data_IF_901452117192
#
_entry.id   IF_901452117192
#
_cell.length_a   1.000
_cell.length_b   1.000
_cell.length_c   1.000
_cell.angle_alpha   90.00
_cell.angle_beta   90.00
_cell.angle_gamma   90.00
#
_symmetry.space_group_name_H-M   'P 1'
#
loop_
_entity.id
_entity.type
_entity.pdbx_description
1 polymer ?
#
# COMPACT_ATOMS: atom_id res chain seq x y z
N UNK A 1 4.02 -11.04 24.12
CA UNK A 1 4.55 -11.53 23.46
C UNK A 1 5.06 -13.22 24.58
N UNK A 2 5.52 -14.05 23.27
CA UNK A 2 5.59 -15.59 23.90
C UNK A 2 6.24 -15.73 24.24
N UNK A 3 7.48 -15.03 24.66
CA UNK A 3 8.87 -15.39 25.33
C UNK A 3 9.28 -14.15 26.18
N UNK A 4 10.16 -14.32 26.57
CA UNK A 4 10.77 -13.63 28.01
C UNK A 4 11.92 -12.64 27.58
N UNK A 5 12.40 -11.37 28.01
CA UNK A 5 13.68 -11.05 27.66
C UNK A 5 14.81 -11.62 28.07
N UNK A 6 16.05 -11.59 26.88
CA UNK A 6 16.91 -12.22 27.43
C UNK A 6 18.01 -10.87 26.72
N UNK A 7 18.82 -10.85 27.62
CA UNK A 7 19.61 -10.01 27.28
C UNK A 7 20.55 -10.35 26.75
N UNK A 8 21.19 -11.53 26.88
CA UNK A 8 22.27 -12.57 26.34
C UNK A 8 22.05 -13.93 25.36
N UNK A 9 20.73 -13.11 25.02
CA UNK A 9 20.52 -13.81 23.52
C UNK A 9 21.04 -13.34 22.34
N UNK A 10 21.86 -14.49 21.76
CA UNK A 10 22.39 -14.27 20.40
C UNK A 10 21.78 -15.20 19.33
N UNK A 11 21.86 -14.45 17.81
CA UNK A 11 21.24 -14.88 16.40
C UNK A 11 21.76 -16.46 16.57
N UNK A 12 20.77 -17.41 16.71
CA UNK A 12 20.35 -18.90 16.47
C UNK A 12 21.09 -19.33 14.97
N UNK A 13 21.85 -20.35 14.70
CA UNK A 13 22.38 -20.15 13.77
C UNK A 13 22.01 -21.40 13.30
N UNK A 14 21.32 -22.19 11.86
CA UNK A 14 20.73 -23.79 11.40
C UNK A 14 20.86 -23.64 10.06
N UNK A 15 22.05 -24.64 9.83
CA UNK A 15 22.49 -24.36 8.05
C UNK A 15 23.29 -24.00 7.68
N UNK A 16 23.98 -23.16 8.10
CA UNK A 16 24.91 -21.55 8.31
C UNK A 16 24.05 -20.47 8.01
N UNK A 17 22.89 -20.51 8.06
CA UNK A 17 22.42 -19.06 8.35
C UNK A 17 21.59 -18.70 9.42
N UNK A 18 21.11 -17.01 9.70
CA UNK A 18 20.80 -17.10 11.21
C UNK A 18 19.15 -16.02 10.75
N UNK A 19 18.67 -15.26 11.37
CA UNK A 19 17.52 -14.14 11.62
C UNK A 19 18.13 -13.09 10.71
N UNK A 20 19.28 -12.97 11.03
CA UNK A 20 19.70 -11.51 10.34
C UNK A 20 19.95 -11.85 8.64
N UNK A 21 20.77 -13.15 8.66
CA UNK A 21 20.91 -13.93 6.55
C UNK A 21 20.27 -13.73 6.52
N UNK A 22 19.12 -14.37 6.84
CA UNK A 22 17.52 -14.51 6.31
C UNK A 22 16.98 -13.32 5.76
N UNK A 23 16.88 -12.28 7.00
CA UNK A 23 16.36 -10.89 6.41
C UNK A 23 17.05 -10.30 5.66
N UNK A 24 18.42 -10.45 5.55
CA UNK A 24 19.44 -9.78 4.30
C UNK A 24 18.77 -10.60 3.44
N UNK A 25 18.80 -12.02 2.87
CA UNK A 25 17.95 -12.32 1.79
C UNK A 25 16.36 -12.19 0.99
N UNK A 26 15.56 -11.55 2.32
CA UNK A 26 14.49 -11.24 1.96
C UNK A 26 14.32 -10.12 1.34
N UNK A 27 15.21 -9.37 1.88
CA UNK A 27 15.60 -7.87 1.15
C UNK A 27 16.48 -7.50 0.34
N UNK A 28 17.41 -8.33 0.15
CA UNK A 28 18.34 -8.07 -0.75
C UNK A 28 19.53 -7.52 -0.17
N UNK A 29 20.07 -7.61 0.89
CA UNK A 29 20.71 -6.58 1.54
C UNK A 29 20.63 -5.29 1.44
N UNK A 30 19.27 -4.46 1.17
CA UNK A 30 19.32 -3.44 1.54
C UNK A 30 18.98 -3.01 3.30
N UNK A 31 19.52 -2.49 3.58
CA UNK A 31 19.72 -1.49 4.86
C UNK A 31 18.56 -1.24 4.79
N UNK A 32 17.70 -0.36 4.19
CA UNK A 32 16.90 0.30 4.92
C UNK A 32 15.74 -0.42 4.78
N UNK A 33 15.50 -1.66 4.02
CA UNK A 33 14.48 -2.42 3.78
C UNK A 33 14.56 -3.23 5.30
N UNK A 34 15.55 -3.87 5.45
CA UNK A 34 15.90 -4.36 6.59
C UNK A 34 15.61 -3.67 8.07
N UNK A 35 16.12 -2.62 8.25
CA UNK A 35 15.29 -1.11 9.52
C UNK A 35 14.44 -1.29 9.43
N UNK A 36 13.85 -1.32 8.40
CA UNK A 36 11.93 -1.22 8.30
C UNK A 36 11.24 -2.38 8.82
N UNK A 37 11.89 -3.66 8.25
CA UNK A 37 11.43 -5.27 8.68
C UNK A 37 11.34 -5.03 10.50
N UNK A 38 12.93 -4.43 10.89
CA UNK A 38 12.56 -4.43 11.86
C UNK A 38 12.25 -3.54 12.88
N UNK A 39 11.41 -2.57 12.60
CA UNK A 39 10.37 -1.32 13.32
C UNK A 39 8.93 -2.20 12.92
N UNK A 40 8.86 -2.64 11.76
CA UNK A 40 7.61 -3.57 11.74
C UNK A 40 7.65 -4.74 12.85
N UNK A 41 8.28 -5.51 13.08
CA UNK A 41 8.84 -6.41 14.12
C UNK A 41 8.49 -5.94 16.19
N UNK A 42 9.10 -4.73 16.07
CA UNK A 42 8.88 -4.25 17.02
C UNK A 42 7.57 -3.52 17.24
N UNK A 43 6.62 -2.44 15.63
CA UNK A 43 5.75 -2.51 16.21
C UNK A 43 4.67 -3.75 16.72
N UNK A 44 4.76 -4.81 16.19
CA UNK A 44 3.73 -5.75 16.54
C UNK A 44 4.40 -6.32 18.14
N UNK A 45 5.34 -6.03 18.23
CA UNK A 45 5.76 -6.36 19.68
C UNK A 45 5.30 -5.22 20.92
N UNK A 46 5.44 -4.13 20.57
CA UNK A 46 4.96 -3.19 20.95
C UNK A 46 3.11 -2.86 20.98
N UNK A 47 2.34 -3.75 20.19
CA UNK A 47 1.14 -3.47 19.76
C UNK A 47 0.53 -2.21 19.47
N UNK A 48 2.03 -1.46 18.28
CA UNK A 48 1.30 0.21 18.28
C UNK A 48 2.28 -0.06 17.03
N UNK A 49 1.50 0.99 15.91
CA UNK A 49 1.69 0.92 14.33
C UNK A 49 2.11 2.57 13.67
N UNK A 50 2.02 3.13 14.79
CA UNK A 50 1.88 4.86 14.37
C UNK A 50 0.39 4.81 13.17
N UNK A 51 -0.52 4.20 14.09
CA UNK A 51 -1.98 4.47 13.27
C UNK A 51 -1.73 3.84 11.77
N UNK A 52 -1.20 2.96 11.49
CA UNK A 52 -1.13 2.57 10.31
C UNK A 52 -1.24 0.84 9.89
N UNK A 53 -1.88 0.85 8.89
CA UNK A 53 -1.56 -0.77 8.52
C UNK A 53 -0.34 -0.86 7.73
N UNK A 54 0.19 -2.01 8.36
CA UNK A 54 1.52 -2.62 7.63
C UNK A 54 0.90 -3.22 6.43
N UNK A 55 1.40 -2.98 5.47
CA UNK A 55 1.37 -3.86 4.36
C UNK A 55 2.72 -4.53 3.96
N UNK A 56 2.95 -6.30 3.84
CA UNK A 56 3.54 -6.47 2.95
C UNK A 56 3.69 -6.45 1.29
N UNK A 57 4.14 -6.15 0.49
CA UNK A 57 4.11 -5.98 -0.51
C UNK A 57 4.96 -6.36 -1.59
N UNK A 58 4.78 -7.83 -2.48
CA UNK A 58 5.56 -8.11 -3.09
C UNK A 58 4.82 -9.39 -3.53
N UNK A 59 5.78 -9.82 -5.14
CA UNK A 59 5.19 -10.91 -5.83
C UNK A 59 5.03 -12.22 -5.24
N UNK A 60 4.29 -13.20 -5.44
CA UNK A 60 4.02 -14.67 -5.01
C UNK A 60 5.83 -15.24 -4.65
N UNK A 61 5.96 -16.23 -3.63
CA UNK A 61 7.10 -16.94 -3.54
C UNK A 61 8.35 -15.68 -2.61
N UNK A 62 7.88 -14.41 -2.53
CA UNK A 62 8.79 -13.41 -2.13
C UNK A 62 9.21 -13.47 -0.11
N UNK A 63 8.49 -14.33 0.32
CA UNK A 63 9.25 -14.77 1.86
C UNK A 63 7.95 -14.29 2.90
N UNK A 64 6.81 -13.39 2.40
CA UNK A 64 6.01 -12.53 3.33
C UNK A 64 4.74 -13.56 4.31
N UNK A 65 4.70 -15.07 3.44
CA UNK A 65 3.83 -15.68 4.49
C UNK A 65 5.16 -16.02 5.94
N UNK A 66 6.28 -15.85 5.57
CA UNK A 66 7.36 -16.58 6.78
C UNK A 66 7.44 -15.63 7.12
N UNK A 67 7.90 -13.87 6.85
CA UNK A 67 7.83 -13.28 7.93
C UNK A 67 6.11 -13.02 8.58
N UNK A 68 5.37 -13.01 8.42
CA UNK A 68 4.23 -13.34 8.82
C UNK A 68 4.11 -14.36 9.97
N UNK A 69 4.48 -15.45 9.73
CA UNK A 69 4.65 -16.77 10.85
C UNK A 69 5.52 -16.27 11.85
N UNK A 70 6.76 -15.55 11.69
CA UNK A 70 7.42 -14.80 12.68
C UNK A 70 6.47 -14.06 13.47
N UNK A 71 6.19 -13.01 13.13
CA UNK A 71 5.09 -11.91 13.73
C UNK A 71 4.08 -12.69 14.86
N UNK A 72 3.57 -14.14 13.86
CA UNK A 72 2.43 -14.50 14.65
C UNK A 72 3.15 -14.98 16.17
N UNK A 73 4.63 -16.15 15.65
CA UNK A 73 4.92 -16.83 16.51
C UNK A 73 5.54 -15.60 17.79
N UNK A 74 5.99 -14.44 17.56
CA UNK A 74 5.99 -13.53 18.51
C UNK A 74 5.07 -13.21 19.57
N UNK A 75 4.00 -13.36 19.00
CA UNK A 75 2.77 -12.86 19.51
C UNK A 75 1.64 -13.80 20.23
N UNK A 76 1.66 -14.94 19.17
CA UNK A 76 1.11 -16.19 20.07
C UNK A 76 -0.06 -16.26 19.01
N UNK A 77 -0.42 -17.43 18.62
CA UNK A 77 -1.67 -17.73 17.94
C UNK A 77 -2.96 -17.42 18.56
N UNK A 78 -3.03 -17.27 20.16
CA UNK A 78 -3.98 -17.14 20.94
C UNK A 78 -4.61 -15.45 20.61
N UNK A 79 -3.40 -14.58 20.60
CA UNK A 79 -3.24 -13.33 20.72
C UNK A 79 -3.70 -12.78 19.10
N UNK A 80 -3.70 -13.59 17.89
CA UNK A 80 -3.56 -13.39 17.11
C UNK A 80 -4.67 -13.43 15.71
N UNK A 81 -5.49 -12.82 14.92
CA UNK A 81 -6.46 -12.94 14.39
C UNK A 81 -6.12 -13.72 12.84
N UNK A 82 -6.87 -14.01 12.16
CA UNK A 82 -6.92 -14.21 10.45
C UNK A 82 -7.64 -13.84 9.72
N UNK A 83 -7.51 -12.11 9.13
CA UNK A 83 -9.09 -11.60 8.78
C UNK A 83 -7.92 -10.90 7.95
N UNK A 84 -8.83 -10.85 6.21
CA UNK A 84 -8.02 -10.05 5.22
C UNK A 84 -8.71 -8.50 5.95
N UNK A 85 -8.01 -7.89 5.06
CA UNK A 85 -8.40 -6.35 4.89
C UNK A 85 -10.04 -5.75 4.97
N UNK A 86 -10.71 -6.95 3.34
CA UNK A 86 -11.77 -6.42 2.84
C UNK A 86 -12.97 -7.16 3.79
N UNK A 87 -12.61 -7.71 4.72
CA UNK A 87 -13.64 -8.36 6.07
C UNK A 87 -13.63 -7.38 6.97
N UNK A 88 -12.71 -5.80 7.04
CA UNK A 88 -12.97 -5.10 8.15
C UNK A 88 -13.35 -3.65 6.76
N UNK A 89 -13.94 -4.30 5.92
CA UNK A 89 -15.14 -3.19 5.63
C UNK A 89 -16.22 -2.96 6.34
N UNK A 90 -16.52 -1.62 6.55
CA UNK A 90 -17.63 -1.35 7.77
C UNK A 90 -19.06 -1.79 7.24
N UNK A 91 -19.19 -2.47 6.28
CA UNK A 91 -20.54 -3.33 5.63
C UNK A 91 -20.68 -4.36 6.66
N UNK A 92 -19.55 -4.63 7.18
CA UNK A 92 -19.26 -6.18 7.90
C UNK A 92 -19.48 -6.25 9.14
N UNK A 93 -20.95 -5.68 10.10
CA UNK A 93 -20.95 -5.29 11.30
C UNK A 93 -20.47 -6.86 12.26
N UNK A 94 -19.75 -7.95 11.80
CA UNK A 94 -19.47 -9.09 13.02
C UNK A 94 -18.50 -9.09 12.90
N UNK A 95 -17.53 -8.41 12.06
CA UNK A 95 -15.89 -8.47 11.84
C UNK A 95 -15.32 -7.92 13.23
N UNK A 96 -15.49 -7.09 13.60
CA UNK A 96 -15.07 -6.19 14.93
C UNK A 96 -15.12 -7.50 16.02
N UNK A 97 -15.96 -8.13 16.50
CA UNK A 97 -15.89 -9.23 17.32
C UNK A 97 -15.13 -10.36 17.60
N UNK A 98 -14.57 -10.87 16.16
CA UNK A 98 -13.30 -11.30 16.14
C UNK A 98 -12.21 -11.09 16.91
N UNK A 99 -12.07 -10.09 16.56
CA UNK A 99 -10.54 -9.16 17.39
C UNK A 99 -10.96 -8.60 18.67
N UNK A 100 -11.79 -9.33 19.77
CA UNK A 100 -11.59 -9.33 20.93
C UNK A 100 -10.85 -9.52 21.46
N UNK A 101 -9.82 -9.27 22.52
CA UNK A 101 -8.43 -9.98 22.88
C UNK A 101 -7.21 -10.50 22.09
N UNK A 102 -7.54 -10.18 20.66
CA UNK A 102 -6.71 -9.82 19.32
C UNK A 102 -5.62 -8.59 19.74
N UNK A 103 -4.11 -8.77 19.76
CA UNK A 103 -2.92 -7.99 19.62
C UNK A 103 -2.31 -7.86 17.93
N UNK A 104 -2.70 -8.75 17.25
CA UNK A 104 -2.41 -8.92 15.80
C UNK A 104 -3.14 -9.62 15.07
N UNK A 105 -3.59 -8.71 13.43
CA UNK A 105 -4.62 -8.74 12.64
C UNK A 105 -3.60 -9.13 11.75
N UNK A 106 -3.65 -10.59 11.64
CA UNK A 106 -2.80 -10.84 9.50
C UNK A 106 -3.97 -11.45 8.45
N UNK A 107 -3.68 -10.37 7.98
CA UNK A 107 -4.23 -10.81 6.28
C UNK A 107 -2.99 -11.73 5.32
N UNK A 108 -3.79 -12.76 4.81
CA UNK A 108 -2.83 -13.08 3.34
C UNK A 108 -3.38 -13.00 2.34
N UNK A 109 -2.85 -13.32 1.46
CA UNK A 109 -3.28 -13.01 -0.06
C UNK A 109 -4.69 -11.90 -0.16
N UNK A 110 -4.52 -11.05 0.25
CA UNK A 110 -5.90 -9.98 -0.02
C UNK A 110 -6.07 -9.62 -1.45
N UNK A 111 -7.57 -9.93 -1.92
CA UNK A 111 -8.20 -9.74 -3.05
C UNK A 111 -7.73 -8.54 -3.69
N UNK A 112 -6.73 -8.65 -4.86
CA UNK A 112 -6.38 -6.85 -5.37
C UNK A 112 -7.24 -6.86 -6.52
N UNK A 113 -8.50 -7.17 -7.06
CA UNK A 113 -9.77 -6.79 -7.75
C UNK A 113 -11.29 -6.21 -7.10
N UNK A 114 -10.39 -6.52 -5.90
CA UNK A 114 -11.82 -6.09 -4.63
C UNK A 114 -11.77 -4.73 -4.09
N UNK A 115 -12.66 -4.06 -4.08
CA UNK A 115 -12.05 -2.64 -3.21
C UNK A 115 -12.86 -2.61 -1.54
N UNK A 116 -12.32 -1.93 -0.84
CA UNK A 116 -13.14 -1.48 0.53
C UNK A 116 -13.95 -0.31 0.26
N UNK A 117 -14.92 -0.06 0.40
CA UNK A 117 -16.27 0.74 -0.42
C UNK A 117 -16.19 1.40 1.21
N UNK A 118 -15.95 0.88 2.60
CA UNK A 118 -16.43 2.07 3.81
C UNK A 118 -14.73 1.61 4.70
N UNK A 119 -13.64 2.51 4.61
CA UNK A 119 -12.75 2.46 5.58
C UNK A 119 -13.28 2.29 6.48
N UNK A 120 -13.90 2.83 7.11
CA UNK A 120 -14.06 3.62 9.01
C UNK A 120 -13.94 2.55 9.55
N UNK A 121 -14.49 1.80 9.62
CA UNK A 121 -14.18 0.53 10.72
C UNK A 121 -12.30 0.16 10.92
N UNK A 122 -11.52 0.15 10.27
CA UNK A 122 -10.22 -0.36 9.81
C UNK A 122 -9.62 1.25 10.44
N UNK A 123 -10.25 2.26 9.76
CA UNK A 123 -9.32 3.52 10.33
C UNK A 123 -9.53 3.56 11.73
N UNK A 124 -10.46 3.55 12.53
CA UNK A 124 -10.90 3.41 13.89
C UNK A 124 -10.11 2.51 14.51
N UNK A 125 -10.03 1.34 14.14
CA UNK A 125 -9.07 0.26 14.40
C UNK A 125 -7.04 0.53 14.32
N UNK A 126 -7.06 1.20 13.51
CA UNK A 126 -5.30 1.51 13.58
C UNK A 126 -5.33 2.57 14.29
N UNK A 127 -6.45 3.90 14.40
CA UNK A 127 -6.55 5.15 15.19
C UNK A 127 -7.08 4.90 16.94
N UNK A 128 -7.12 3.25 17.45
CA UNK A 128 -7.48 2.93 18.25
C UNK A 128 -8.39 3.31 18.76
N UNK A 129 -9.35 4.14 18.48
CA UNK A 129 -10.80 4.48 18.50
C UNK A 129 -11.57 3.48 19.24
N UNK A 130 -13.35 4.05 19.57
CA UNK A 130 -14.48 3.43 20.60
C UNK A 130 -14.86 2.64 18.66
N UNK A 131 -14.78 1.77 18.64
CA UNK A 131 -15.76 0.50 17.57
C UNK A 131 -16.87 -0.18 18.13
N UNK A 132 -17.95 -0.43 17.58
CA UNK A 132 -19.10 -0.99 17.32
C UNK A 132 -18.35 -2.58 17.90
N UNK A 133 -18.80 -3.51 18.43
CA UNK A 133 -18.68 -4.83 18.43
C UNK A 133 -20.08 -5.28 18.71
N UNK A 134 -20.59 -5.81 17.77
CA UNK A 134 -21.93 -6.62 17.23
C UNK A 134 -21.59 -8.27 17.34
N UNK A 135 -22.47 -8.85 17.91
CA UNK A 135 -22.10 -10.24 17.75
C UNK A 135 -23.92 -10.75 17.70
N UNK A 136 -23.83 -12.16 17.06
CA UNK A 136 -25.08 -12.57 16.31
C UNK A 136 -26.05 -13.00 17.62
N UNK A 137 -27.08 -12.45 17.42
CA UNK A 137 -27.94 -13.12 18.91
C UNK A 137 -27.45 -12.46 20.42
N UNK A 138 -27.11 -11.00 20.77
CA UNK A 138 -26.66 -10.60 21.50
C UNK A 138 -26.84 -8.93 21.57
N UNK A 139 -26.63 -8.28 22.52
CA UNK A 139 -26.83 -6.84 22.44
C UNK A 139 -25.32 -6.57 21.72
N UNK A 140 -25.58 -5.36 21.33
CA UNK A 140 -24.41 -4.74 20.65
C UNK A 140 -23.60 -3.56 21.83
N UNK A 141 -22.41 -3.32 21.98
CA UNK A 141 -21.87 -2.02 23.12
C UNK A 141 -20.26 -2.07 22.41
N UNK A 142 -20.05 -0.61 23.11
CA UNK A 142 -18.88 -0.33 22.26
C UNK A 142 -17.43 -0.34 22.78
N UNK A 143 -16.31 -0.87 22.29
CA UNK A 143 -15.38 -0.87 23.09
C UNK A 143 -14.12 -0.15 22.30
N UNK A 144 -13.15 -0.68 22.82
CA UNK A 144 -11.71 0.00 22.46
C UNK A 144 -11.01 -1.11 21.79
N UNK A 145 -10.50 -1.62 20.50
CA UNK A 145 -9.90 -2.55 20.14
C UNK A 145 -7.90 -2.07 19.71
N UNK A 146 -7.01 -2.68 19.62
CA UNK A 146 -6.03 -2.03 19.59
C UNK A 146 -5.23 -3.09 18.48
N UNK A 147 -5.69 -3.86 18.05
CA UNK A 147 -4.55 -4.58 17.47
C UNK A 147 -3.54 -4.32 16.21
N UNK A 148 -2.12 -4.68 16.13
CA UNK A 148 -1.58 -4.36 14.95
C UNK A 148 -1.93 -5.26 14.30
N UNK A 149 -2.55 -4.62 12.96
CA UNK A 149 -2.68 -4.95 11.38
C UNK A 149 -1.61 -5.13 10.40
N UNK A 150 -1.57 -6.39 10.20
CA UNK A 150 -0.40 -6.47 8.79
C UNK A 150 -1.08 -7.19 7.91
N UNK A 151 -0.96 -7.01 7.05
CA UNK A 151 -1.51 -7.06 5.62
C UNK A 151 -0.34 -7.95 4.58
N UNK A 152 -0.99 -8.68 4.19
CA UNK A 152 -0.27 -8.95 2.63
C UNK A 152 -0.81 -9.53 0.62
N UNK A 153 -0.38 -8.59 -0.13
CA UNK A 153 -0.96 -8.84 -1.32
C UNK A 153 0.32 -8.48 -2.40
N UNK A 154 -0.05 -8.76 -3.92
CA UNK A 154 0.77 -8.08 -4.95
C UNK A 154 1.30 -7.36 -4.81
N UNK A 155 -0.01 -6.50 -4.77
CA UNK A 155 -0.12 -5.00 -5.23
C UNK A 155 -1.67 -4.25 -3.61
N UNK A 156 -0.85 -3.08 -3.76
CA UNK A 156 -2.40 -2.32 -2.54
C UNK A 156 -3.36 -2.57 -3.52
N UNK A 157 -4.62 -3.44 -2.22
CA UNK A 157 -5.73 -3.36 -2.62
C UNK A 157 -6.43 -1.67 -2.64
N UNK A 158 -7.57 -1.69 -3.66
CA UNK A 158 -8.15 -0.32 -3.34
C UNK A 158 -9.32 0.23 -2.87
N UNK A 159 -9.22 1.44 -1.89
CA UNK A 159 -9.63 1.62 -1.02
C UNK A 159 -10.25 3.25 -1.35
N UNK A 160 -11.83 3.02 -1.29
CA UNK A 160 -12.29 4.15 -1.67
C UNK A 160 -11.95 5.26 -0.49
N UNK A 161 -12.38 6.91 -0.54
CA UNK A 161 -12.04 8.20 0.28
C UNK A 161 -11.02 8.55 0.13
N UNK A 162 -10.83 9.43 0.98
CA UNK A 162 -9.45 10.38 0.99
C UNK A 162 -8.46 9.83 0.72
N UNK A 163 -7.51 10.37 -0.11
CA UNK A 163 -6.25 9.72 -0.68
C UNK A 163 -5.35 10.48 0.48
N UNK A 164 -5.43 11.16 1.00
CA UNK A 164 -4.47 11.74 1.91
C UNK A 164 -4.86 10.58 3.53
N UNK A 165 -5.78 10.64 3.76
CA UNK A 165 -6.36 10.14 4.68
C UNK A 165 -6.12 8.64 4.60
N UNK A 166 -5.80 8.02 3.65
CA UNK A 166 -5.60 6.33 3.33
C UNK A 166 -4.14 6.47 3.41
N UNK A 167 -3.18 7.27 2.65
CA UNK A 167 -1.66 7.20 2.75
C UNK A 167 -1.15 7.36 3.92
N UNK A 168 -1.80 8.64 4.80
CA UNK A 168 -1.34 8.78 6.04
C UNK A 168 -1.56 7.36 6.88
N UNK A 169 -2.17 6.87 6.66
CA UNK A 169 -2.74 4.79 7.69
C UNK A 169 -2.16 4.62 6.55
N UNK A 170 -1.35 4.39 5.84
CA UNK A 170 -0.72 3.28 4.86
C UNK A 170 0.83 3.07 5.43
N UNK A 171 1.34 1.85 5.90
CA UNK A 171 2.53 1.75 5.93
C UNK A 171 3.45 0.46 4.89
N UNK A 172 3.98 0.88 3.96
CA UNK A 172 4.31 -0.40 2.96
C UNK A 172 6.06 -0.85 3.57
N UNK A 173 6.14 -2.20 3.33
CA UNK A 173 7.35 -3.19 3.84
C UNK A 173 7.24 -3.40 2.07
N UNK A 174 8.17 -3.34 1.29
CA UNK A 174 8.39 -3.76 -0.29
C UNK A 174 9.49 -5.59 0.20
N UNK A 175 8.74 -6.36 -0.56
CA UNK A 175 9.50 -7.58 -0.45
C UNK A 175 9.66 -7.67 -1.71
N UNK A 176 11.19 -7.07 -2.19
CA UNK A 176 11.77 -7.68 -3.42
C UNK A 176 12.64 -8.97 -3.72
N UNK A 177 12.83 -9.93 -3.05
CA UNK A 177 13.16 -10.93 -3.46
C UNK A 177 12.42 -11.96 -3.74
N UNK A 178 12.91 -12.74 -5.12
CA UNK A 178 12.18 -13.78 -5.96
C UNK A 178 12.90 -15.06 -5.00
N UNK A 179 12.33 -15.74 -4.88
CA UNK A 179 12.56 -17.25 -4.11
C UNK A 179 12.10 -18.31 -5.53
N UNK A 180 12.89 -19.20 -6.05
CA UNK A 180 13.10 -20.01 -6.64
C UNK A 180 13.13 -21.46 -5.58
N UNK A 181 12.11 -22.36 -6.42
CA UNK A 181 11.86 -23.61 -5.47
C UNK A 181 12.77 -23.97 -4.87
N UNK A 182 14.03 -24.26 -5.57
CA UNK A 182 15.37 -24.21 -4.58
C UNK A 182 16.21 -23.74 -3.55
N UNK A 183 15.58 -22.40 -4.29
CA UNK A 183 16.08 -21.30 -2.36
C UNK A 183 14.41 -21.53 -1.43
N UNK A 184 13.85 -22.37 -1.72
CA UNK A 184 12.82 -22.64 -0.82
C UNK A 184 12.89 -22.85 0.63
N UNK A 185 13.54 -22.86 1.58
CA UNK A 185 13.81 -23.86 2.71
C UNK A 185 12.66 -23.52 3.71
N UNK A 186 11.79 -24.73 4.05
CA UNK A 186 10.45 -25.06 4.85
C UNK A 186 11.04 -25.18 6.07
N UNK A 187 12.51 -25.65 6.33
CA UNK A 187 13.01 -25.98 7.70
C UNK A 187 12.85 -24.43 8.28
N UNK A 188 12.89 -23.15 7.65
CA UNK A 188 12.52 -21.85 8.26
C UNK A 188 11.44 -21.75 8.76
N UNK A 189 10.86 -21.80 7.81
CA UNK A 189 9.35 -21.86 8.84
C UNK A 189 8.53 -22.54 9.50
N UNK A 190 8.90 -23.91 9.64
CA UNK A 190 8.48 -25.16 10.29
C UNK A 190 9.01 -25.03 11.38
N UNK A 191 10.19 -25.07 11.40
CA UNK A 191 11.32 -25.13 12.35
C UNK A 191 11.47 -23.85 13.17
N UNK A 192 12.93 -23.65 12.68
CA UNK A 192 13.76 -22.35 12.76
C UNK A 192 12.69 -21.16 13.34
N UNK A 193 11.40 -20.52 12.50
CA UNK A 193 10.88 -19.27 13.06
C UNK A 193 9.89 -19.99 14.77
N UNK A 194 10.09 -20.95 14.95
CA UNK A 194 9.76 -21.53 15.62
C UNK A 194 10.05 -22.04 17.51
N UNK A 195 11.48 -21.76 17.11
CA UNK A 195 12.42 -22.09 18.20
C UNK A 195 12.85 -20.92 19.53
N UNK A 196 12.36 -21.28 21.04
CA UNK A 196 12.37 -19.78 21.57
C UNK A 196 13.38 -19.10 21.47
N UNK A 197 14.80 -20.41 21.36
CA UNK A 197 15.94 -19.04 21.26
C UNK A 197 16.02 -18.01 20.02
N UNK A 198 15.40 -18.31 18.63
CA UNK A 198 15.31 -17.15 18.06
C UNK A 198 14.46 -16.43 18.09
N UNK A 199 12.97 -16.59 18.87
CA UNK A 199 11.89 -15.82 19.29
C UNK A 199 12.93 -14.66 20.55
N UNK A 200 13.48 -15.13 21.08
CA UNK A 200 14.50 -14.50 22.02
C UNK A 200 15.23 -13.59 21.57
N UNK A 201 16.24 -13.97 20.68
CA UNK A 201 16.73 -12.92 19.62
C UNK A 201 16.04 -11.66 19.39
N UNK A 202 15.23 -12.26 18.18
CA UNK A 202 14.19 -11.51 17.75
C UNK A 202 13.67 -10.18 18.65
N UNK A 203 13.38 -10.34 19.75
CA UNK A 203 12.53 -9.42 20.56
C UNK A 203 13.88 -8.81 21.31
N UNK A 204 14.66 -9.05 21.63
CA UNK A 204 16.34 -8.82 22.04
C UNK A 204 16.34 -7.74 20.76
N UNK A 205 16.96 -7.83 19.68
CA UNK A 205 17.00 -7.40 18.87
C UNK A 205 16.48 -5.96 17.75
N UNK A 206 14.73 -6.74 18.16
CA UNK A 206 14.17 -5.51 17.61
C UNK A 206 13.63 -4.17 19.01
N UNK A 207 13.93 -4.54 20.08
CA UNK A 207 13.75 -3.38 21.31
C UNK A 207 15.29 -2.50 21.06
N UNK A 208 16.17 -2.52 19.91
CA UNK A 208 17.21 -1.93 19.36
C UNK A 208 16.95 -0.88 18.51
N UNK A 209 15.69 -0.72 18.51
CA UNK A 209 14.96 0.10 17.12
C UNK A 209 14.11 0.95 17.94
N UNK A 210 13.90 2.19 16.83
CA UNK A 210 12.98 2.93 17.39
C UNK A 210 11.34 3.43 16.33
N UNK A 211 10.25 3.30 16.66
CA UNK A 211 9.47 3.79 16.78
C UNK A 211 8.91 5.12 16.94
N UNK A 212 9.01 5.58 17.45
CA UNK A 212 8.21 7.15 18.76
C UNK A 212 8.16 8.06 17.94
N UNK A 213 8.72 8.32 16.88
CA UNK A 213 8.48 9.55 15.62
C UNK A 213 8.34 8.66 14.23
N UNK A 214 6.99 7.59 14.23
CA UNK A 214 6.90 6.75 13.30
C UNK A 214 8.16 5.88 12.45
N UNK A 215 7.13 5.14 11.67
CA UNK A 215 8.53 4.40 10.68
C UNK A 215 9.65 5.44 9.94
N UNK A 216 10.55 4.66 9.56
CA UNK A 216 11.91 5.66 8.64
C UNK A 216 10.89 5.88 7.31
N UNK A 217 11.09 6.94 7.09
CA UNK A 217 10.26 7.13 5.49
C UNK A 217 11.18 7.04 4.53
N UNK A 218 11.01 6.04 3.49
CA UNK A 218 11.25 5.19 2.51
C UNK A 218 10.33 5.75 1.51
N UNK A 219 9.92 6.88 1.28
CA UNK A 219 8.96 7.37 0.09
C UNK A 219 10.20 7.76 -1.04
N UNK A 220 11.18 7.79 -0.95
CA UNK A 220 11.84 8.00 -2.12
C UNK A 220 12.66 6.53 -2.52
N UNK A 221 12.64 5.33 -2.00
CA UNK A 221 13.23 4.39 -2.44
C UNK A 221 12.35 3.66 -3.22
N UNK A 222 13.59 3.40 -4.73
CA UNK A 222 12.57 2.46 -5.53
C UNK A 222 11.57 1.57 -5.71
N UNK A 223 11.63 0.69 -4.73
CA UNK A 223 10.73 -0.72 -4.15
C UNK A 223 9.16 0.17 -4.32
N UNK A 224 9.47 0.88 -3.50
CA UNK A 224 8.04 1.79 -3.03
C UNK A 224 7.13 2.70 -4.39
N UNK A 225 8.38 3.07 -4.98
CA UNK A 225 7.76 4.15 -6.11
C UNK A 225 7.65 3.00 -7.16
N UNK A 226 7.90 1.84 -7.15
CA UNK A 226 7.26 0.76 -8.16
C UNK A 226 6.09 -0.12 -7.63
N UNK A 227 5.99 0.03 -6.49
CA UNK A 227 4.48 -0.44 -5.90
C UNK A 227 3.30 0.40 -6.04
N UNK A 228 3.53 2.07 -5.92
CA UNK A 228 2.79 2.88 -5.71
C UNK A 228 2.48 2.97 -7.58
N UNK A 229 3.60 3.45 -8.70
CA UNK A 229 3.45 3.28 -9.74
C UNK A 229 2.25 1.65 -10.80
N UNK A 230 2.47 0.77 -9.83
CA UNK A 230 1.65 -0.59 -10.43
C UNK A 230 0.45 -0.58 -9.62
N UNK A 231 -0.35 0.60 -8.67
CA UNK A 231 -1.37 0.50 -7.78
C UNK A 231 -2.56 1.91 -8.75
N UNK A 232 -1.45 2.43 -9.20
CA UNK A 232 -2.13 3.64 -9.94
C UNK A 232 -3.23 2.80 -11.29
N UNK A 233 -4.17 3.41 -11.48
CA UNK A 233 -5.19 3.43 -12.69
C UNK A 233 -4.28 3.69 -13.72
N UNK A 234 -4.57 3.42 -15.17
CA UNK A 234 -4.24 4.10 -16.28
C UNK A 234 -4.36 5.47 -16.45
N UNK A 235 -5.31 5.88 -15.59
CA UNK A 235 -5.74 7.54 -16.11
C UNK A 235 -4.78 8.50 -15.09
N UNK A 236 -4.70 7.43 -13.48
CA UNK A 236 -3.31 8.25 -12.69
C UNK A 236 -2.26 8.13 -13.02
N UNK A 237 -1.76 7.17 -13.25
CA UNK A 237 -0.32 7.22 -14.62
C UNK A 237 0.06 8.30 -15.66
N UNK A 238 -1.45 8.22 -16.50
CA UNK A 238 -1.59 9.11 -17.45
C UNK A 238 -1.27 10.29 -17.18
N UNK A 239 -2.20 10.81 -15.72
CA UNK A 239 -2.20 12.23 -15.54
C UNK A 239 -1.09 12.91 -15.07
N UNK A 240 -0.21 11.62 -14.15
CA UNK A 240 0.89 12.02 -13.72
C UNK A 240 1.80 11.88 -15.01
N UNK A 241 1.98 11.50 -15.75
CA UNK A 241 2.66 11.51 -16.93
C UNK A 241 2.59 13.07 -17.72
N UNK A 242 1.47 13.22 -17.75
CA UNK A 242 1.22 14.37 -18.60
C UNK A 242 1.49 15.70 -17.80
N UNK A 243 1.00 16.01 -16.65
CA UNK A 243 1.04 17.00 -16.11
C UNK A 243 2.31 17.42 -15.68
N UNK A 244 3.26 16.80 -15.69
CA UNK A 244 4.72 16.97 -15.65
C UNK A 244 5.52 17.40 -16.61
N UNK A 245 4.63 17.52 -17.66
CA UNK A 245 5.40 17.61 -18.85
C UNK A 245 4.84 19.00 -19.74
N UNK A 246 3.41 18.89 -19.61
CA UNK A 246 3.32 19.73 -20.46
C UNK A 246 3.33 21.25 -20.26
N UNK A 247 3.28 22.02 -21.32
CA UNK A 247 3.70 23.34 -21.27
C UNK A 247 2.26 24.56 -21.72
N UNK A 248 1.41 23.63 -22.34
CA UNK A 248 -0.39 24.25 -22.03
C UNK A 248 -0.43 24.53 -20.81
N UNK A 249 -1.09 25.95 -20.64
CA UNK A 249 -1.87 26.33 -19.48
C UNK A 249 -3.40 25.90 -19.65
N UNK A 250 -4.25 25.74 -21.25
CA UNK A 250 -4.97 25.22 -21.51
C UNK A 250 -4.98 23.68 -22.41
N UNK A 251 -5.88 22.59 -21.83
CA UNK A 251 -5.70 21.68 -22.45
C UNK A 251 -6.73 21.14 -23.03
N UNK A 252 -7.69 21.08 -24.14
CA UNK A 252 -8.68 20.34 -25.00
C UNK A 252 -9.35 19.16 -24.72
N UNK A 253 -10.31 18.75 -24.41
CA UNK A 253 -10.73 17.47 -23.82
C UNK A 253 -10.39 16.33 -25.11
N UNK A 254 -10.59 17.24 -26.49
CA UNK A 254 -10.26 16.46 -27.75
C UNK A 254 -8.81 16.00 -27.04
N UNK A 255 -8.12 16.72 -26.97
CA UNK A 255 -6.53 16.63 -26.47
C UNK A 255 -6.37 15.61 -25.38
N UNK A 256 -7.01 15.48 -24.33
CA UNK A 256 -6.78 15.13 -23.11
C UNK A 256 -7.22 13.11 -23.67
N UNK A 257 -8.39 12.77 -24.58
CA UNK A 257 -8.58 11.85 -25.51
C UNK A 257 -7.72 10.76 -25.95
N UNK A 258 -7.21 11.90 -26.86
CA UNK A 258 -6.75 10.97 -27.52
C UNK A 258 -5.11 10.91 -27.29
N UNK A 259 -4.58 11.67 -26.12
CA UNK A 259 -3.21 11.61 -25.16
C UNK A 259 -3.53 10.75 -24.40
N UNK A 260 -4.39 10.23 -23.56
CA UNK A 260 -5.05 8.99 -22.87
C UNK A 260 -4.79 7.68 -23.97
N UNK A 261 -5.24 7.96 -25.13
CA UNK A 261 -5.09 6.58 -26.06
C UNK A 261 -4.14 6.37 -26.29
N UNK A 262 -3.12 7.44 -26.32
CA UNK A 262 -1.74 6.93 -27.21
C UNK A 262 -0.97 6.65 -26.01
N UNK A 263 -1.12 7.02 -24.93
CA UNK A 263 -0.25 6.46 -23.26
C UNK A 263 -0.29 5.42 -23.22
N UNK A 264 -1.49 5.02 -23.23
CA UNK A 264 -2.31 3.73 -22.93
C UNK A 264 -2.21 2.63 -24.01
N UNK A 265 -1.34 2.74 -25.08
CA UNK A 265 -1.18 2.17 -26.25
C UNK A 265 0.19 1.48 -26.34
N UNK A 266 1.36 3.01 -26.16
CA UNK A 266 2.50 2.88 -25.97
C UNK A 266 3.15 2.16 -24.41
N UNK A 267 2.39 1.63 -23.57
CA UNK A 267 2.14 1.22 -22.03
C UNK A 267 1.86 -0.02 -21.89
N UNK A 268 1.31 -0.24 -23.25
CA UNK A 268 0.26 -1.89 -23.23
C UNK A 268 -0.94 -1.70 -21.75
N UNK A 269 -1.43 -0.38 -21.35
CA UNK A 269 -2.19 -0.68 -20.87
C UNK A 269 -4.08 -0.58 -21.22
N UNK A 270 -4.39 -1.23 -20.47
CA UNK A 270 -5.79 -1.49 -20.65
C UNK A 270 -6.81 0.19 -20.42
N UNK A 271 -7.46 0.81 -21.91
CA UNK A 271 -8.02 1.55 -21.70
C UNK A 271 -9.90 1.04 -21.32
N UNK A 272 -10.02 2.57 -20.87
CA UNK A 272 -11.54 2.45 -19.68
C UNK A 272 -12.25 3.15 -20.54
N UNK A 273 -13.60 3.81 -20.64
CA UNK A 273 -14.86 4.14 -21.08
C UNK A 273 -14.45 5.59 -21.53
N UNK A 274 -14.64 6.73 -22.23
CA UNK A 274 -14.64 7.95 -22.24
C UNK A 274 -15.07 8.36 -21.10
N UNK A 275 -16.36 7.84 -20.62
CA UNK A 275 -17.04 8.36 -19.39
C UNK A 275 -15.94 7.78 -18.03
N UNK A 276 -16.11 6.94 -18.11
CA UNK A 276 -14.97 6.34 -16.60
C UNK A 276 -13.42 7.41 -16.44
N UNK A 277 -12.70 7.72 -17.87
CA UNK A 277 -11.61 8.53 -18.08
C UNK A 277 -12.07 9.51 -17.45
N UNK A 278 -13.05 10.66 -17.71
CA UNK A 278 -13.37 11.80 -17.68
C UNK A 278 -13.77 11.79 -15.47
N UNK A 279 -14.51 10.98 -15.44
CA UNK A 279 -14.87 10.51 -13.77
C UNK A 279 -13.43 10.57 -12.77
N UNK A 280 -12.22 9.38 -13.47
CA UNK A 280 -11.11 9.04 -12.62
C UNK A 280 -10.41 10.63 -12.63
N UNK A 281 -10.16 11.21 -14.22
CA UNK A 281 -9.18 11.70 -14.41
C UNK A 281 -9.93 13.46 -13.53
N UNK A 282 -11.13 13.49 -13.24
CA UNK A 282 -11.41 14.50 -12.10
C UNK A 282 -10.79 14.49 -11.13
N UNK A 283 -10.46 13.22 -10.22
CA UNK A 283 -10.09 12.56 -8.93
C UNK A 283 -8.31 12.58 -8.84
N UNK A 284 -8.45 12.38 -10.15
CA UNK A 284 -6.15 12.35 -10.41
C UNK A 284 -5.54 13.74 -11.33
N UNK A 285 -6.48 14.81 -11.39
CA UNK A 285 -6.09 15.61 -11.60
C UNK A 285 -5.22 16.79 -10.25
N UNK A 286 -4.04 17.02 -10.83
CA UNK A 286 -3.09 17.77 -9.65
C UNK A 286 -4.10 19.18 -9.43
N UNK A 287 -3.82 19.74 -8.16
CA UNK A 287 -4.53 20.51 -7.40
C UNK A 287 -4.36 22.07 -8.40
N UNK A 288 -3.18 22.37 -8.90
CA UNK A 288 -3.04 23.59 -9.44
C UNK A 288 -3.82 23.70 -11.50
N UNK A 289 -4.98 22.03 -11.23
CA UNK A 289 -5.79 22.33 -12.59
C UNK A 289 -7.01 21.77 -12.18
N UNK A 290 -7.83 22.37 -13.18
CA UNK A 290 -9.51 22.22 -13.10
C UNK A 290 -10.04 22.15 -14.45
N UNK A 291 -10.99 21.34 -14.15
CA UNK A 291 -12.10 21.42 -15.47
C UNK A 291 -12.41 22.44 -15.40
N UNK A 292 -12.72 23.20 -16.84
CA UNK A 292 -13.63 24.13 -17.37
C UNK A 292 -14.66 23.68 -18.19
N UNK A 293 -16.16 23.70 -17.63
CA UNK A 293 -17.13 23.35 -18.88
C UNK A 293 -17.36 24.12 -19.81
N UNK A 294 -17.15 25.36 -19.62
CA UNK A 294 -17.58 26.57 -20.54
C UNK A 294 -16.30 26.62 -21.84
N UNK A 295 -17.16 26.43 -22.81
CA UNK A 295 -16.21 26.68 -24.10
C UNK A 295 -15.07 28.06 -24.28
N UNK A 296 -13.57 27.68 -24.08
CA UNK A 296 -12.43 28.58 -24.12
C UNK A 296 -12.08 28.79 -25.80
N UNK A 297 -11.48 29.47 -25.99
CA UNK A 297 -10.16 29.70 -27.14
C UNK A 297 -9.03 28.64 -26.87
N UNK A 298 -8.55 28.04 -27.85
CA UNK A 298 -6.85 27.37 -27.64
C UNK A 298 -6.12 27.76 -27.24
N UNK A 299 -5.66 29.47 -27.55
CA UNK A 299 -4.56 30.51 -27.38
C UNK A 299 -3.35 30.05 -26.87
N UNK A 300 -3.17 29.07 -25.69
CA UNK A 300 -3.09 29.07 -24.58
C UNK A 300 -2.61 27.20 -24.88
N UNK A 301 -2.84 26.31 -25.65
CA UNK A 301 -2.52 25.35 -25.81
C UNK A 301 -0.97 25.30 -26.73
N UNK A 302 -0.32 24.45 -26.63
CA UNK A 302 1.22 24.66 -27.04
C UNK A 302 0.79 23.08 -27.58
N UNK A 303 1.01 23.04 -29.28
CA UNK A 303 1.01 21.76 -29.79
C UNK A 303 2.00 20.75 -29.89
N UNK A 304 3.18 21.37 -29.48
CA UNK A 304 4.12 20.85 -28.91
C UNK A 304 4.18 19.40 -28.05
N UNK A 305 2.86 19.77 -27.19
CA UNK A 305 2.34 18.78 -25.82
C UNK A 305 2.44 17.49 -26.97
N UNK A 306 1.78 17.35 -27.57
CA UNK A 306 1.68 15.98 -28.46
C UNK A 306 3.09 15.55 -28.64
N UNK A 307 4.12 15.99 -28.83
CA UNK A 307 5.33 14.84 -28.95
C UNK A 307 5.90 14.57 -27.68
N UNK A 308 5.02 14.61 -26.28
CA UNK A 308 5.31 13.53 -25.86
C UNK A 308 4.95 12.16 -26.02
N UNK A 309 3.97 11.89 -26.90
CA UNK A 309 3.70 10.85 -27.25
C UNK A 309 4.24 10.06 -28.14
N UNK A 310 4.08 8.47 -28.36
CA UNK A 310 4.54 7.94 -29.45
C UNK A 310 2.93 7.71 -30.43
N UNK A 311 2.84 8.38 -31.12
CA UNK A 311 1.28 7.85 -31.86
C UNK A 311 1.51 7.59 -33.10
N UNK A 312 0.43 6.77 -33.47
CA UNK A 312 0.04 6.23 -35.18
C UNK A 312 -0.77 7.29 -35.96
N UNK A 313 -1.43 8.07 -35.20
CA UNK A 313 -2.18 9.58 -35.79
C UNK A 313 -1.56 10.82 -35.43
N UNK A 314 -1.33 11.85 -35.62
CA UNK A 314 -1.19 13.10 -35.22
C UNK A 314 -2.32 13.39 -34.72
N UNK A 315 -2.09 14.41 -33.61
CA UNK A 315 -3.14 15.31 -33.18
C UNK A 315 -3.60 16.53 -33.82
N UNK A 316 -4.55 16.31 -34.21
CA UNK A 316 -5.17 18.22 -35.03
C UNK A 316 -6.49 18.37 -34.23
N UNK A 317 -5.86 19.62 -34.01
CA UNK A 317 -6.61 20.60 -32.80
C UNK A 317 -7.88 21.44 -33.94
N UNK A 318 -9.01 21.60 -34.35
CA UNK A 318 -9.92 23.02 -34.90
C UNK A 318 -9.29 23.96 -34.18
N UNK A 319 -7.97 24.95 -33.92
CA UNK A 319 -8.35 26.14 -33.20
C UNK A 319 -9.06 27.39 -33.60
N UNK A 320 -10.04 27.46 -34.78
CA UNK A 320 -11.01 27.97 -34.79
C UNK A 320 -12.20 27.78 -34.31
N UNK A 321 -12.38 26.45 -33.34
CA UNK A 321 -13.25 26.09 -32.43
C UNK A 321 -13.34 26.67 -31.10
N UNK A 322 -14.08 26.62 -30.41
CA UNK A 322 -13.78 27.04 -28.71
C UNK A 322 -14.06 25.31 -28.42
N UNK A 323 -13.38 24.75 -27.39
CA UNK A 323 -13.14 24.14 -27.04
C UNK A 323 -13.56 23.56 -25.39
N UNK A 324 -14.34 22.94 -24.73
CA UNK A 324 -13.98 22.44 -23.05
C UNK A 324 -12.99 21.67 -22.67
N UNK A 325 -12.06 22.12 -22.12
CA UNK A 325 -11.03 21.87 -21.23
C UNK A 325 -10.64 21.75 -20.27
N UNK A 326 -9.08 21.35 -19.31
CA UNK A 326 -8.35 21.41 -18.31
C UNK A 326 -7.73 22.88 -17.85
N UNK A 327 -7.93 23.13 -17.28
CA UNK A 327 -7.03 24.92 -16.94
C UNK A 327 -6.29 25.19 -15.85
N UNK A 328 -5.27 25.67 -16.18
CA UNK A 328 -3.87 25.44 -15.02
C UNK A 328 -4.66 27.01 -14.07
N UNK A 329 -4.88 26.78 -12.79
CA UNK A 329 -5.18 27.89 -12.18
C UNK A 329 -4.04 28.71 -12.14
N UNK A 330 -4.44 30.24 -12.38
CA UNK A 330 -3.42 31.46 -12.06
C UNK A 330 -2.99 31.14 -10.70
N UNK A 331 -1.73 31.33 -10.04
CA UNK A 331 -1.47 31.58 -8.48
C UNK A 331 -2.07 33.07 -8.06
N UNK A 332 -3.27 33.22 -8.24
CA UNK A 332 -3.79 34.59 -7.02
C UNK A 332 -3.13 34.96 -6.57
#
# INVERSE_FOLDING_TARGET
VQVNYNSEANSPVLGGWSIDSWLAELFNNDAELIHLAWQTILAVIRGYADERIIWLIGKGGTGKGSFQELLINLVGRINTASMKLIELDGKNRFATSQLIGKHLVIGDDNPIDKVITDPSTMFSLVTHDIVTIEKKGKQAYSARLTPVIVQSSNRLIKIQGDKEAIARRTFILPFVSEFNKDGYKREIKQVYLKRHDVLEYVLKNALEYDISDGFKDISHHPAIQEIHGKSMTSVEQFSYYLFSRVKSTFLPNSFMLWAYKQFCEGNGLERGTKEAFHKELKEALPTNWVFKPTLSTCKDFDEGDSDYFIHSEPFNLDTAKRHKGYVLRSCS
#
